data_IF_575104463464
#
_entry.id   IF_575104463464
#
_cell.length_a   1.000
_cell.length_b   1.000
_cell.length_c   1.000
_cell.angle_alpha   90.00
_cell.angle_beta   90.00
_cell.angle_gamma   90.00
#
_symmetry.space_group_name_H-M   'P 1'
#
loop_
_entity.id
_entity.type
_entity.pdbx_description
1 polymer ?
#
# COMPACT_ATOMS: atom_id res chain seq x y z
N UNK A 1 40.29 5.42 27.01
CA UNK A 1 38.70 5.76 27.18
C UNK A 1 37.84 6.00 26.08
N UNK A 2 36.97 4.17 26.34
CA UNK A 2 36.57 4.08 24.98
C UNK A 2 34.95 4.57 25.08
N UNK A 3 34.52 5.09 23.82
CA UNK A 3 33.92 5.32 22.71
C UNK A 3 32.29 4.92 23.24
N UNK A 4 31.25 5.75 23.56
CA UNK A 4 30.02 5.85 22.93
C UNK A 4 29.67 6.66 22.03
N UNK A 5 29.09 6.24 20.67
CA UNK A 5 29.11 7.07 19.57
C UNK A 5 27.13 6.92 19.74
N UNK A 6 26.75 7.77 20.17
CA UNK A 6 25.45 8.00 20.17
C UNK A 6 24.88 8.65 18.93
N UNK A 7 24.76 7.13 17.87
CA UNK A 7 24.06 7.53 16.53
C UNK A 7 22.85 6.82 17.24
N UNK A 8 21.65 7.73 17.19
CA UNK A 8 20.35 7.93 16.99
C UNK A 8 19.67 7.43 16.38
N UNK A 9 19.66 5.91 16.20
CA UNK A 9 18.99 5.02 15.46
C UNK A 9 17.39 5.68 15.02
N UNK A 10 17.24 6.35 14.33
CA UNK A 10 15.77 6.85 14.13
C UNK A 10 15.36 5.42 13.37
N UNK A 11 14.46 5.21 14.23
CA UNK A 11 13.37 4.39 13.21
C UNK A 11 13.02 4.88 12.01
N UNK A 12 12.91 4.24 10.57
CA UNK A 12 12.57 4.50 9.57
C UNK A 12 11.10 3.79 9.36
N UNK A 13 9.51 4.86 9.99
CA UNK A 13 8.93 4.15 10.11
C UNK A 13 8.13 3.68 8.68
N UNK A 14 8.85 3.73 7.58
CA UNK A 14 8.51 3.33 6.51
C UNK A 14 9.03 2.10 5.74
N UNK A 15 9.78 1.21 6.52
CA UNK A 15 10.05 -0.18 6.51
C UNK A 15 10.10 -1.21 7.89
N UNK A 16 8.56 -0.58 8.69
CA UNK A 16 7.45 -1.15 9.60
C UNK A 16 6.64 -1.99 8.57
N UNK A 17 5.73 -2.65 9.26
CA UNK A 17 4.61 -3.82 8.51
C UNK A 17 3.60 -2.58 8.59
N UNK A 18 2.56 -2.68 7.85
CA UNK A 18 1.76 -1.90 7.47
C UNK A 18 1.22 -1.79 8.46
N UNK A 19 0.87 -2.90 9.75
CA UNK A 19 -0.32 -3.40 11.20
C UNK A 19 1.00 -2.52 12.33
N UNK A 20 1.88 -2.55 12.15
CA UNK A 20 2.81 -1.52 13.39
C UNK A 20 2.85 0.16 12.54
N UNK A 21 2.96 0.53 11.64
CA UNK A 21 2.42 1.54 11.16
C UNK A 21 1.56 2.29 11.57
N UNK A 22 0.14 1.37 11.52
CA UNK A 22 -1.24 1.64 12.15
C UNK A 22 -1.21 2.23 13.75
N UNK A 23 -0.36 0.80 14.26
CA UNK A 23 -0.58 1.31 15.91
C UNK A 23 0.50 2.05 16.04
N UNK A 24 1.70 3.01 15.14
CA UNK A 24 2.75 3.78 15.35
C UNK A 24 1.56 5.18 15.55
N UNK A 25 1.04 5.27 14.67
CA UNK A 25 0.13 6.57 14.06
C UNK A 25 -0.93 6.70 15.41
N UNK A 26 -1.41 5.33 15.46
CA UNK A 26 -2.51 5.48 17.21
C UNK A 26 -1.93 5.92 18.21
N UNK A 27 -1.14 5.78 18.70
CA UNK A 27 0.18 5.76 19.54
C UNK A 27 0.63 7.34 19.95
N UNK A 28 1.11 7.81 18.58
CA UNK A 28 1.03 9.08 18.84
C UNK A 28 0.29 9.85 19.10
N UNK A 29 -0.87 9.72 18.17
CA UNK A 29 -2.88 10.77 18.35
C UNK A 29 -2.68 10.16 20.28
N UNK A 30 -2.74 9.33 20.91
CA UNK A 30 -3.18 8.96 22.52
C UNK A 30 -2.25 9.88 22.78
N UNK A 31 -1.18 9.63 22.87
CA UNK A 31 0.15 10.95 23.47
C UNK A 31 -0.15 11.83 22.88
N UNK A 32 -0.34 12.62 22.01
CA UNK A 32 -1.04 14.17 21.86
C UNK A 32 -2.50 14.44 22.38
N UNK A 33 -3.13 13.64 22.59
CA UNK A 33 -4.76 14.09 23.12
C UNK A 33 -4.44 14.22 25.17
N UNK A 34 -3.05 12.94 25.50
CA UNK A 34 -2.82 13.16 26.55
C UNK A 34 -1.40 14.02 26.92
N UNK A 35 -1.66 15.42 25.87
CA UNK A 35 -1.01 16.69 26.30
C UNK A 35 0.39 16.39 26.25
N UNK A 36 1.16 15.35 25.70
CA UNK A 36 2.38 15.13 25.57
C UNK A 36 3.12 16.08 24.19
N UNK A 37 4.13 16.79 24.72
CA UNK A 37 4.68 17.67 24.35
C UNK A 37 5.51 16.89 22.46
N UNK A 38 5.49 17.51 21.05
CA UNK A 38 5.71 16.83 19.98
C UNK A 38 6.94 15.78 20.30
N UNK A 39 7.92 17.04 20.80
CA UNK A 39 9.44 16.31 21.02
C UNK A 39 9.47 15.09 21.79
N UNK A 40 8.58 15.00 22.82
CA UNK A 40 8.59 14.53 23.75
C UNK A 40 7.96 12.90 23.00
N UNK A 41 6.76 12.85 22.27
CA UNK A 41 6.31 11.69 21.70
C UNK A 41 7.51 11.04 20.56
N UNK A 42 8.05 12.17 19.66
CA UNK A 42 8.96 11.17 18.90
C UNK A 42 9.79 10.60 19.61
N UNK A 43 10.53 11.05 20.65
CA UNK A 43 11.63 10.48 21.75
C UNK A 43 10.93 8.98 22.18
N UNK A 44 9.66 9.01 22.23
CA UNK A 44 9.05 7.85 23.25
C UNK A 44 8.92 7.18 21.92
N UNK A 45 8.78 7.16 20.93
CA UNK A 45 8.19 5.96 19.37
C UNK A 45 9.69 5.75 18.72
N UNK A 46 10.60 6.59 19.51
CA UNK A 46 12.14 6.48 18.50
C UNK A 46 11.71 6.96 16.90
N UNK A 47 11.08 7.41 16.42
CA UNK A 47 10.40 8.10 15.24
C UNK A 47 10.98 10.07 15.52
N UNK A 48 11.47 10.75 13.96
CA UNK A 48 11.19 11.48 13.75
C UNK A 48 10.45 12.37 14.32
N UNK A 49 10.62 14.01 14.37
CA UNK A 49 9.77 14.94 14.92
C UNK A 49 8.42 15.71 13.98
N UNK A 50 9.43 15.39 12.82
CA UNK A 50 8.58 16.05 11.27
C UNK A 50 7.57 14.83 11.18
N UNK A 51 7.84 13.67 11.71
CA UNK A 51 6.79 12.59 11.72
C UNK A 51 5.86 12.80 12.59
N UNK A 52 6.01 12.56 13.66
CA UNK A 52 4.67 13.47 14.89
C UNK A 52 4.37 14.34 13.84
N UNK A 53 4.77 15.74 14.03
CA UNK A 53 4.22 16.58 13.42
C UNK A 53 3.00 16.33 12.11
N UNK A 54 3.50 15.78 11.29
CA UNK A 54 2.94 15.30 9.98
C UNK A 54 1.51 14.89 10.64
N UNK A 55 1.38 13.81 11.46
CA UNK A 55 0.55 13.08 12.12
C UNK A 55 -0.63 13.89 12.61
N UNK A 56 0.09 14.83 13.62
CA UNK A 56 -0.72 15.49 14.35
C UNK A 56 -1.65 16.82 13.33
N UNK A 57 -0.79 16.96 12.12
CA UNK A 57 -1.75 17.62 11.58
C UNK A 57 -2.20 17.15 11.07
N UNK A 58 -2.56 15.55 10.42
CA UNK A 58 -3.59 15.05 9.49
C UNK A 58 -4.87 14.91 10.76
N UNK A 59 -4.33 14.74 11.82
CA UNK A 59 -5.55 14.39 13.02
C UNK A 59 -6.19 15.74 13.20
N UNK A 60 -5.61 16.78 13.21
CA UNK A 60 -6.32 17.89 13.11
C UNK A 60 -7.44 18.14 12.34
N UNK A 61 -6.78 18.23 10.79
CA UNK A 61 -7.71 18.50 10.00
C UNK A 61 -8.69 17.40 9.02
N UNK A 62 -8.60 16.16 9.86
CA UNK A 62 -9.13 14.85 8.82
C UNK A 62 -9.42 14.30 9.94
N UNK A 63 -9.03 14.56 11.26
CA UNK A 63 -9.63 13.54 12.57
C UNK A 63 -8.82 12.45 12.70
N UNK A 64 -9.24 11.42 14.03
CA UNK A 64 -8.57 10.56 13.68
C UNK A 64 -8.55 9.19 13.36
N UNK A 65 -9.54 8.74 12.85
CA UNK A 65 -9.58 7.70 11.42
C UNK A 65 -8.84 7.77 10.35
N UNK A 66 -8.74 9.17 9.89
CA UNK A 66 -8.20 9.67 8.65
C UNK A 66 -6.15 9.13 8.91
N UNK A 67 -6.13 9.79 10.41
CA UNK A 67 -4.43 10.15 10.56
C UNK A 67 -4.32 8.52 10.87
N UNK A 68 -5.20 7.76 11.53
CA UNK A 68 -4.68 6.05 11.53
C UNK A 68 -4.40 5.00 10.92
N UNK A 69 -5.43 5.38 9.98
CA UNK A 69 -5.67 4.73 8.35
C UNK A 69 -4.39 5.08 7.08
N UNK A 70 -4.12 6.36 7.69
CA UNK A 70 -3.15 6.95 7.14
C UNK A 70 -3.57 6.22 5.23
N UNK A 71 -2.19 7.09 4.68
CA UNK A 71 -2.95 6.32 3.14
C UNK A 71 -2.28 4.86 2.54
N UNK A 72 -3.39 4.88 1.89
CA UNK A 72 -3.13 3.52 1.23
C UNK A 72 -2.09 3.00 0.49
N UNK A 73 -1.05 2.14 0.89
CA UNK A 73 0.14 2.19 -0.05
C UNK A 73 0.06 1.35 -1.57
N UNK A 74 0.39 1.93 -2.35
CA UNK A 74 0.42 1.84 -3.68
C UNK A 74 -0.25 2.93 -4.66
N UNK A 75 -0.27 3.37 -6.09
CA UNK A 75 -1.38 4.46 -6.84
C UNK A 75 -2.53 4.01 -5.97
N UNK A 76 -2.92 5.54 -5.78
CA UNK A 76 -4.69 5.84 -5.87
C UNK A 76 -5.20 5.56 -6.71
N UNK A 77 -6.70 4.47 -6.75
CA UNK A 77 -7.13 4.20 -7.56
C UNK A 77 -7.37 4.90 -8.99
N UNK A 78 -7.24 6.24 -9.06
CA UNK A 78 -7.40 7.20 -10.15
C UNK A 78 -6.15 7.42 -10.67
N UNK A 79 -5.13 7.46 -10.20
CA UNK A 79 -3.82 6.98 -11.38
C UNK A 79 -3.55 5.98 -11.95
N UNK A 80 -4.14 4.56 -10.85
CA UNK A 80 -4.16 3.45 -11.11
C UNK A 80 -5.00 3.01 -12.38
N UNK A 81 -6.07 3.96 -12.51
CA UNK A 81 -6.89 3.82 -13.99
C UNK A 81 -6.61 4.34 -14.68
N UNK A 82 -5.27 5.28 -14.40
CA UNK A 82 -4.59 6.26 -15.79
C UNK A 82 -3.65 5.33 -16.27
N UNK A 83 -3.16 4.03 -15.51
CA UNK A 83 -1.73 3.68 -16.04
C UNK A 83 -2.66 1.83 -16.52
N UNK A 84 -3.48 2.28 -15.96
CA UNK A 84 -4.21 0.53 -16.18
C UNK A 84 -4.38 0.27 -17.34
N UNK A 85 -3.96 -1.28 -18.37
CA UNK A 85 -4.39 -1.20 -19.91
C UNK A 85 -6.16 -1.92 -19.43
N UNK A 86 -6.44 -2.57 -18.34
CA UNK A 86 -7.67 -2.94 -18.37
C UNK A 86 -8.05 -2.55 -17.43
N UNK A 87 -9.72 -1.77 -17.40
CA UNK A 87 -10.87 -2.15 -16.42
C UNK A 87 -11.24 -2.70 -15.39
N UNK A 88 -11.33 -2.57 -14.29
CA UNK A 88 -11.45 -3.34 -12.95
C UNK A 88 -12.63 -4.48 -13.54
N UNK A 89 -13.57 -4.17 -14.11
CA UNK A 89 -14.28 -4.94 -14.60
C UNK A 89 -13.53 -6.33 -15.78
N UNK A 90 -12.99 -6.19 -16.43
CA UNK A 90 -12.27 -6.69 -17.64
C UNK A 90 -10.89 -7.13 -16.43
N UNK A 91 -10.20 -7.26 -15.81
CA UNK A 91 -9.35 -7.73 -15.06
C UNK A 91 -10.52 -8.81 -14.34
N UNK A 92 -11.81 -8.66 -13.68
CA UNK A 92 -12.72 -9.53 -13.59
C UNK A 92 -12.80 -10.84 -14.26
N UNK A 93 -13.52 -10.28 -15.21
CA UNK A 93 -14.08 -11.30 -15.89
C UNK A 93 -12.80 -11.89 -16.35
N UNK A 94 -11.41 -12.14 -16.53
CA UNK A 94 -10.22 -12.61 -16.38
C UNK A 94 -10.09 -13.38 -15.94
N UNK A 95 -9.82 -12.96 -14.75
CA UNK A 95 -9.71 -13.51 -13.22
C UNK A 95 -11.08 -15.09 -13.05
N UNK A 96 -12.17 -14.44 -13.33
CA UNK A 96 -13.07 -15.42 -13.29
C UNK A 96 -12.76 -16.61 -14.20
N UNK A 97 -12.45 -16.19 -15.54
CA UNK A 97 -12.12 -17.28 -16.62
C UNK A 97 -11.09 -18.24 -16.33
N UNK A 98 -9.75 -17.75 -15.62
CA UNK A 98 -8.76 -18.20 -15.22
C UNK A 98 -9.17 -19.56 -14.41
N UNK A 99 -9.83 -18.94 -13.46
CA UNK A 99 -10.38 -19.67 -12.29
C UNK A 99 -11.85 -20.95 -12.31
N UNK A 100 -12.47 -20.29 -13.85
CA UNK A 100 -13.83 -21.25 -13.76
C UNK A 100 -13.38 -22.31 -15.09
N UNK A 101 -12.11 -21.79 -15.90
CA UNK A 101 -12.20 -22.63 -17.50
C UNK A 101 -11.18 -23.19 -17.55
N UNK A 102 -10.54 -24.07 -17.84
CA UNK A 102 -9.20 -24.54 -18.37
C UNK A 102 -9.10 -23.98 -19.74
N UNK A 103 -7.48 -23.91 -20.02
CA UNK A 103 -7.32 -23.30 -21.42
C UNK A 103 -7.85 -23.74 -22.34
N UNK A 104 -7.50 -25.55 -22.40
CA UNK A 104 -8.61 -26.26 -23.35
C UNK A 104 -10.05 -26.49 -23.59
N UNK A 105 -10.20 -25.79 -22.78
CA UNK A 105 -12.17 -25.51 -23.03
C UNK A 105 -11.72 -23.80 -24.01
N UNK A 106 -11.06 -23.11 -24.03
CA UNK A 106 -11.05 -22.01 -24.54
C UNK A 106 -10.84 -22.06 -25.94
N UNK A 107 -10.45 -23.48 -26.28
CA UNK A 107 -9.50 -23.55 -27.61
C UNK A 107 -8.76 -23.52 -28.11
N UNK A 108 -7.72 -22.49 -26.70
CA UNK A 108 -5.91 -22.53 -26.68
C UNK A 108 -5.11 -23.39 -26.89
N UNK A 109 -4.07 -23.55 -27.76
CA UNK A 109 -3.10 -24.52 -27.58
C UNK A 109 -2.24 -25.02 -26.54
N UNK A 110 -2.64 -24.25 -25.21
CA UNK A 110 -2.04 -24.56 -24.03
C UNK A 110 -3.04 -25.11 -23.55
N UNK A 111 -2.09 -25.77 -22.54
CA UNK A 111 -2.28 -26.61 -21.32
C UNK A 111 -2.64 -26.24 -19.94
N UNK A 112 -2.52 -25.30 -19.67
CA UNK A 112 -2.18 -24.26 -18.69
C UNK A 112 -1.95 -23.01 -18.90
N UNK A 113 -2.79 -22.42 -18.01
CA UNK A 113 -3.19 -20.71 -17.95
C UNK A 113 -1.50 -20.17 -17.72
N UNK A 114 -1.10 -19.95 -18.77
CA UNK A 114 -0.06 -19.23 -18.60
C UNK A 114 0.36 -17.49 -19.13
N UNK A 115 0.95 -16.77 -18.51
CA UNK A 115 0.93 -15.41 -18.78
C UNK A 115 0.69 -14.62 -20.52
N UNK A 116 1.18 -15.93 -21.18
CA UNK A 116 1.03 -15.64 -22.27
C UNK A 116 -0.14 -16.22 -22.85
N UNK A 117 -1.07 -17.14 -22.43
CA UNK A 117 -2.13 -17.45 -22.52
C UNK A 117 -3.29 -16.43 -21.81
N UNK A 118 -3.22 -16.12 -21.14
CA UNK A 118 -3.64 -14.64 -20.74
C UNK A 118 -3.86 -13.85 -21.27
N UNK A 119 -2.62 -13.21 -21.85
CA UNK A 119 -2.45 -11.96 -22.71
C UNK A 119 -3.27 -12.68 -24.23
N UNK A 120 -3.09 -13.95 -24.75
CA UNK A 120 -3.69 -13.90 -26.04
C UNK A 120 -5.47 -13.94 -25.80
N UNK A 121 -6.02 -14.34 -24.25
CA UNK A 121 -7.29 -14.15 -24.15
C UNK A 121 -7.35 -12.77 -23.86
N UNK A 122 -6.86 -12.40 -23.63
CA UNK A 122 -7.11 -10.28 -23.23
C UNK A 122 -7.28 -10.09 -24.69
N UNK A 123 -6.58 -10.46 -25.50
CA UNK A 123 -6.43 -9.61 -26.82
C UNK A 123 -7.49 -9.96 -27.73
N UNK A 124 -7.87 -11.56 -27.48
CA UNK A 124 -8.74 -11.63 -28.74
C UNK A 124 -10.76 -11.69 -27.84
N UNK A 125 -10.32 -11.30 -26.56
CA UNK A 125 -12.00 -10.68 -25.94
C UNK A 125 -11.93 -9.44 -26.09
N UNK A 126 -11.12 -8.30 -25.66
CA UNK A 126 -11.30 -7.70 -25.31
C UNK A 126 -10.51 -6.31 -26.56
N UNK A 127 -9.85 -6.78 -27.36
CA UNK A 127 -8.61 -6.37 -28.14
C UNK A 127 -7.89 -5.42 -27.98
N UNK A 128 -6.95 -5.38 -26.23
CA UNK A 128 -6.23 -4.82 -25.50
C UNK A 128 -4.99 -5.99 -25.94
N UNK A 129 -3.74 -5.13 -26.09
CA UNK A 129 -2.47 -5.24 -26.59
C UNK A 129 -1.99 -4.83 -24.80
N UNK A 130 -2.13 -5.98 -24.40
CA UNK A 130 -0.94 -5.78 -22.72
C UNK A 130 0.77 -5.82 -23.34
N UNK A 131 1.55 -4.54 -23.27
CA UNK A 131 2.83 -4.78 -23.20
C UNK A 131 3.60 -5.51 -21.99
N UNK A 132 4.99 -6.15 -22.08
CA UNK A 132 5.70 -6.72 -21.05
C UNK A 132 6.40 -5.78 -20.60
#
# INVERSE_FOLDING_TARGET
MSYEDKTTTTLDGRKATPEAQLELRRRCIVYFRDGVKRAEIARRLGLSRQWVTKIIKIYQTEGFDSAVAGKKRGLNEAAASEKRRLSREEEKKVANWIGDKNPAQLKFDFALWTAKAVRQLIYREFGRQLDL
#
